data_IF_040426225380
#
_entry.id   IF_040426225380
#
_cell.length_a   1.000
_cell.length_b   1.000
_cell.length_c   1.000
_cell.angle_alpha   90.00
_cell.angle_beta   90.00
_cell.angle_gamma   90.00
#
_symmetry.space_group_name_H-M   'P 1'
#
loop_
_entity.id
_entity.type
_entity.pdbx_description
1 polymer ?
#
# COMPACT_ATOMS: atom_id res chain seq x y z
N UNK A 1 3.20 15.60 -15.06
CA UNK A 1 1.34 16.02 -14.57
C UNK A 1 1.16 15.24 -13.14
N UNK A 2 0.95 14.01 -13.50
CA UNK A 2 0.36 12.99 -12.54
C UNK A 2 1.40 13.50 -11.37
N UNK A 3 2.24 13.76 -10.92
CA UNK A 3 3.54 13.78 -9.97
C UNK A 3 2.97 15.26 -9.43
N UNK A 4 2.24 15.91 -9.71
CA UNK A 4 1.89 17.61 -9.31
C UNK A 4 0.57 17.24 -8.08
N UNK A 5 -0.26 15.76 -8.64
CA UNK A 5 -1.59 15.80 -7.95
C UNK A 5 -1.09 15.33 -6.59
N UNK A 6 -2.09 15.40 -5.58
CA UNK A 6 -1.91 14.97 -4.12
C UNK A 6 -2.81 14.54 -3.74
N UNK A 7 -2.97 13.49 -2.93
CA UNK A 7 -4.26 13.05 -1.76
C UNK A 7 -4.39 13.97 -1.07
N UNK A 8 -5.75 14.23 -0.10
CA UNK A 8 -6.15 14.84 1.11
C UNK A 8 -5.76 13.66 2.05
N UNK A 9 -4.79 14.32 2.84
CA UNK A 9 -4.18 13.38 4.18
C UNK A 9 -5.12 13.60 5.54
N UNK A 10 -6.22 13.06 6.21
CA UNK A 10 -6.94 13.11 7.14
C UNK A 10 -6.10 12.46 8.04
N UNK A 11 -5.89 13.06 9.21
CA UNK A 11 -5.18 12.31 10.63
C UNK A 11 -6.08 12.28 11.36
N UNK A 12 -6.01 11.22 12.36
CA UNK A 12 -6.99 10.53 13.59
C UNK A 12 -8.05 10.23 13.37
N UNK A 13 -8.26 10.06 12.10
CA UNK A 13 -9.42 9.23 11.67
C UNK A 13 -9.82 7.49 12.28
N UNK A 14 -11.05 7.64 12.44
CA UNK A 14 -12.01 7.00 12.85
C UNK A 14 -11.83 5.40 11.48
N UNK A 15 -11.90 5.95 10.46
CA UNK A 15 -11.92 4.40 9.38
C UNK A 15 -11.07 3.78 9.57
N UNK A 16 -9.84 3.86 9.79
CA UNK A 16 -8.86 2.74 9.74
C UNK A 16 -9.12 2.11 11.06
N UNK A 17 -9.83 2.21 11.84
CA UNK A 17 -10.03 1.35 13.22
C UNK A 17 -11.55 0.60 12.91
N UNK A 18 -12.18 1.50 12.56
CA UNK A 18 -13.59 0.45 12.18
C UNK A 18 -13.47 -0.22 11.18
N UNK A 19 -12.28 -0.49 9.57
CA UNK A 19 -12.14 -1.15 8.69
C UNK A 19 -11.54 -2.42 9.63
N UNK A 20 -10.58 -2.13 10.46
CA UNK A 20 -9.58 -3.50 10.63
C UNK A 20 -10.10 -4.33 11.05
N UNK A 21 -11.55 -4.03 11.86
CA UNK A 21 -12.43 -5.19 12.18
C UNK A 21 -13.48 -6.09 11.62
N UNK A 22 -12.89 -5.66 10.13
CA UNK A 22 -13.39 -6.94 9.09
C UNK A 22 -11.75 -7.37 8.16
N UNK A 23 -10.69 -6.83 8.55
CA UNK A 23 -10.09 -7.31 8.24
C UNK A 23 -8.66 -7.94 8.88
N UNK A 24 -7.99 -9.24 8.45
CA UNK A 24 -6.94 -9.86 9.02
C UNK A 24 -5.91 -9.20 9.57
N UNK A 25 -6.20 -7.78 8.99
CA UNK A 25 -4.57 -6.73 9.29
C UNK A 25 -5.31 -5.90 10.69
N UNK A 26 -4.56 -5.42 10.98
CA UNK A 26 -4.59 -3.72 11.80
C UNK A 26 -4.43 -2.61 10.62
N UNK A 27 -5.14 -2.33 10.52
CA UNK A 27 -4.88 -0.59 9.27
C UNK A 27 -4.67 0.54 10.07
N UNK A 28 -3.97 1.02 9.67
CA UNK A 28 -2.80 2.35 10.59
C UNK A 28 -3.46 3.35 9.41
N UNK A 29 -3.38 2.70 8.12
CA UNK A 29 -3.60 4.25 7.14
C UNK A 29 -4.27 3.80 5.99
N UNK A 30 -5.56 4.13 5.18
CA UNK A 30 -5.88 3.59 3.65
C UNK A 30 -6.02 4.62 3.04
N UNK A 31 -5.34 4.52 1.75
CA UNK A 31 -5.55 5.61 0.59
C UNK A 31 -6.32 5.06 -0.20
N UNK A 32 -7.28 5.80 -0.23
CA UNK A 32 -9.20 5.54 -1.45
C UNK A 32 -9.31 6.36 -2.00
N UNK A 33 -8.87 6.70 -2.82
CA UNK A 33 -8.85 7.43 -4.19
C UNK A 33 -8.76 8.88 -3.86
N UNK A 34 -8.42 10.23 -4.29
CA UNK A 34 -8.23 11.45 -3.43
C UNK A 34 -7.90 11.63 -1.89
N UNK A 35 -8.34 10.64 -1.17
CA UNK A 35 -7.80 10.28 0.43
C UNK A 35 -7.36 9.67 0.81
N UNK A 36 -6.37 9.74 2.04
CA UNK A 36 -5.81 8.87 3.01
C UNK A 36 -6.67 9.57 4.30
N UNK A 37 -6.89 7.98 5.16
CA UNK A 37 -7.14 8.13 5.91
C UNK A 37 -6.61 7.57 7.19
N UNK A 38 -5.68 8.08 8.30
CA UNK A 38 -4.97 7.78 9.01
C UNK A 38 -5.24 7.63 10.86
N UNK A 39 -4.93 6.81 11.62
CA UNK A 39 -5.44 6.59 12.77
C UNK A 39 -4.71 7.45 13.52
N UNK A 40 -3.61 8.07 13.50
CA UNK A 40 -2.79 9.46 14.05
C UNK A 40 -1.97 10.44 13.14
N UNK A 41 -1.29 11.17 13.95
CA UNK A 41 -0.66 12.17 13.09
C UNK A 41 0.59 11.39 12.25
N UNK A 42 0.79 12.15 10.90
CA UNK A 42 1.59 11.35 9.78
C UNK A 42 2.93 12.30 10.05
N UNK A 43 3.47 11.47 9.49
CA UNK A 43 4.86 11.92 9.75
C UNK A 43 5.41 11.88 8.37
N UNK A 44 6.30 12.53 7.76
CA UNK A 44 6.89 12.48 6.41
C UNK A 44 7.21 11.06 5.54
N UNK A 45 7.91 10.16 6.34
CA UNK A 45 7.64 9.01 6.16
C UNK A 45 6.44 8.38 5.39
N UNK A 46 5.54 8.16 6.25
CA UNK A 46 4.09 7.61 5.88
C UNK A 46 3.18 8.51 4.84
N UNK A 47 3.32 10.11 4.89
CA UNK A 47 2.92 10.51 3.72
C UNK A 47 3.38 10.64 2.51
N UNK A 48 5.06 9.77 1.89
CA UNK A 48 5.47 9.51 1.41
C UNK A 48 4.98 8.21 1.47
N UNK A 49 4.61 7.73 1.83
CA UNK A 49 4.51 6.14 1.89
C UNK A 49 2.78 6.12 0.95
N UNK A 50 1.99 6.65 1.57
CA UNK A 50 0.69 6.70 1.02
C UNK A 50 0.83 7.53 -0.31
N UNK A 51 1.24 8.32 -0.49
CA UNK A 51 1.34 9.26 -2.20
C UNK A 51 1.87 7.94 -3.14
N UNK A 52 3.00 7.41 -2.43
CA UNK A 52 3.33 6.64 -3.67
C UNK A 52 2.22 5.47 -3.82
N UNK A 53 1.36 5.21 -3.14
CA UNK A 53 0.08 4.59 -3.20
C UNK A 53 -0.83 5.18 -3.78
N UNK A 54 -1.12 6.42 -4.10
CA UNK A 54 -1.45 7.77 -4.62
C UNK A 54 -1.31 7.43 -5.97
N UNK A 55 -0.18 7.62 -6.12
CA UNK A 55 0.26 7.14 -7.51
C UNK A 55 0.02 6.33 -8.30
N UNK A 56 0.44 4.92 -7.66
CA UNK A 56 -0.50 3.63 -7.95
C UNK A 56 -1.56 3.80 -8.33
N UNK A 57 -2.81 4.27 -7.69
CA UNK A 57 -3.95 4.91 -7.83
C UNK A 57 -4.08 5.19 -9.10
N UNK A 58 -3.32 6.37 -9.41
CA UNK A 58 -3.91 7.22 -10.61
C UNK A 58 -3.43 6.56 -11.72
N UNK A 59 -2.49 5.70 -11.78
CA UNK A 59 -1.85 4.94 -13.19
C UNK A 59 -2.60 3.59 -13.26
N UNK A 60 -3.56 3.41 -12.87
CA UNK A 60 -4.27 2.13 -12.59
C UNK A 60 -6.05 2.83 -12.76
N UNK A 61 -6.17 3.93 -12.70
CA UNK A 61 -7.77 4.67 -12.55
C UNK A 61 -8.34 3.98 -11.49
N UNK A 62 -7.53 4.08 -10.39
CA UNK A 62 -7.96 3.68 -8.84
C UNK A 62 -8.59 2.42 -9.15
N UNK A 63 -9.74 2.22 -9.77
CA UNK A 63 -10.37 0.66 -9.82
C UNK A 63 -9.57 -0.55 -10.17
N UNK A 64 -8.32 0.08 -10.72
CA UNK A 64 -7.59 -1.27 -11.50
C UNK A 64 -6.59 -1.28 -10.20
N UNK A 65 -6.19 -0.41 -9.26
CA UNK A 65 -5.33 -0.69 -8.84
C UNK A 65 -6.12 -1.42 -7.47
N UNK A 66 -7.36 -1.01 -7.19
CA UNK A 66 -7.94 -1.97 -6.15
C UNK A 66 -8.22 -3.03 -6.65
N UNK A 67 -8.46 -3.70 -7.46
CA UNK A 67 -8.51 -5.02 -8.11
C UNK A 67 -7.43 -6.14 -7.83
N UNK A 68 -6.29 -5.32 -8.52
CA UNK A 68 -5.26 -5.91 -8.39
C UNK A 68 -4.54 -5.98 -7.33
N UNK A 69 -4.98 -5.05 -5.90
CA UNK A 69 -4.31 -4.94 -4.82
C UNK A 69 -5.19 -6.05 -3.72
N UNK A 70 -6.48 -6.50 -4.41
CA UNK A 70 -7.20 -7.72 -3.69
C UNK A 70 -6.63 -8.95 -4.19
N UNK A 71 -6.26 -9.44 -5.93
CA UNK A 71 -6.05 -9.72 -6.36
C UNK A 71 -4.38 -10.50 -6.19
N UNK A 72 -3.40 -9.64 -5.75
CA UNK A 72 -2.13 -10.19 -5.20
C UNK A 72 -2.09 -10.08 -3.93
N UNK A 73 -3.53 -10.10 -3.03
CA UNK A 73 -3.62 -10.39 -1.31
C UNK A 73 -4.10 -11.48 -1.59
N UNK A 74 -4.61 -12.16 -2.09
CA UNK A 74 -5.65 -13.28 -2.58
C UNK A 74 -4.42 -14.50 -2.69
N UNK A 75 -3.59 -14.21 -3.63
CA UNK A 75 -2.68 -14.79 -4.35
C UNK A 75 -1.72 -15.38 -3.15
N UNK A 76 -1.37 -13.90 -2.42
CA UNK A 76 -0.55 -14.33 -1.72
C UNK A 76 -1.00 -14.96 -0.59
N UNK A 77 -1.95 -14.68 -0.09
CA UNK A 77 -2.81 -15.25 1.16
C UNK A 77 -2.72 -16.75 0.92
N UNK A 78 -2.99 -17.14 0.10
CA UNK A 78 -3.01 -18.83 -0.47
C UNK A 78 -1.82 -19.23 -0.60
N UNK A 79 -0.66 -18.79 -1.39
CA UNK A 79 0.44 -19.33 -1.23
C UNK A 79 1.27 -19.53 0.00
N UNK A 80 0.94 -18.33 1.22
CA UNK A 80 1.87 -18.60 2.42
C UNK A 80 1.01 -19.51 2.94
N UNK A 81 -0.17 -19.56 3.02
CA UNK A 81 -1.15 -20.01 3.80
C UNK A 81 -0.69 -21.82 3.64
N UNK A 82 -0.89 -22.37 2.09
CA UNK A 82 -0.44 -23.45 1.82
C UNK A 82 1.26 -23.93 2.30
N UNK A 83 1.50 -22.91 2.74
CA UNK A 83 3.21 -23.17 3.22
C UNK A 83 3.46 -23.16 4.76
N UNK A 84 2.20 -23.18 5.16
CA UNK A 84 2.37 -23.31 6.49
C UNK A 84 2.69 -22.21 7.45
N UNK A 85 2.89 -20.87 6.66
CA UNK A 85 3.20 -20.01 7.32
C UNK A 85 2.19 -19.32 8.23
N UNK A 86 2.57 -18.81 9.55
CA UNK A 86 1.43 -18.05 10.53
C UNK A 86 1.26 -16.41 9.84
N UNK A 87 -0.35 -16.26 10.09
CA UNK A 87 -0.78 -14.77 10.19
C UNK A 87 -0.51 -14.40 8.06
N UNK A 88 -0.70 -15.74 7.25
CA UNK A 88 -0.75 -15.66 6.13
C UNK A 88 -1.58 -14.21 5.48
N UNK A 89 -1.94 -13.71 5.86
CA UNK A 89 -3.10 -12.23 5.90
C UNK A 89 -2.27 -11.20 5.98
N UNK A 90 -1.51 -11.33 6.88
CA UNK A 90 -0.39 -9.76 6.75
C UNK A 90 0.53 -9.86 6.14
N UNK A 91 1.37 -11.37 5.84
CA UNK A 91 2.39 -11.43 5.05
C UNK A 91 1.92 -10.91 3.33
N UNK A 92 0.92 -11.41 2.83
CA UNK A 92 0.29 -11.37 2.35
C UNK A 92 0.32 -9.80 1.40
N UNK A 93 0.13 -8.95 2.69
CA UNK A 93 -0.32 -7.34 2.58
C UNK A 93 0.78 -6.88 2.01
N UNK A 94 2.16 -7.22 3.17
CA UNK A 94 3.30 -6.71 3.03
C UNK A 94 4.09 -7.11 1.74
N UNK A 95 3.69 -8.20 1.47
CA UNK A 95 4.26 -8.72 -0.11
C UNK A 95 3.68 -8.26 -0.92
N UNK A 96 2.93 -7.90 -1.43
CA UNK A 96 2.47 -7.03 -2.63
C UNK A 96 3.34 -6.63 -3.16
N UNK A 97 2.74 -6.47 -4.73
CA UNK A 97 4.27 -5.02 -5.42
C UNK A 97 3.51 -3.60 -4.50
N UNK A 98 2.48 -3.40 -4.58
CA UNK A 98 2.47 -2.16 -4.20
C UNK A 98 2.85 -1.99 -2.73
N UNK A 99 2.90 -2.54 -1.89
CA UNK A 99 3.75 -2.34 -0.76
C UNK A 99 4.98 -2.31 -0.85
N UNK A 100 5.36 -3.14 -1.29
CA UNK A 100 6.66 -3.56 -1.06
C UNK A 100 7.58 -2.26 -2.14
N UNK A 101 7.04 -1.66 -3.03
CA UNK A 101 7.50 -0.61 -4.05
C UNK A 101 7.70 0.40 -2.54
N UNK A 102 6.32 0.81 -1.49
CA UNK A 102 5.90 1.65 -1.27
C UNK A 102 7.03 1.82 0.36
N UNK A 103 7.01 0.52 0.85
CA UNK A 103 7.73 0.26 2.00
C UNK A 103 9.18 0.60 1.59
N UNK A 104 9.59 -0.30 0.47
CA UNK A 104 11.00 0.12 0.15
C UNK A 104 11.09 1.60 -0.31
N UNK A 105 10.57 2.28 -0.38
CA UNK A 105 11.40 3.74 -1.02
C UNK A 105 10.45 4.55 -0.11
N UNK A 106 9.83 4.44 1.22
CA UNK A 106 9.46 5.70 1.95
C UNK A 106 10.63 6.77 2.65
N UNK A 107 11.71 6.24 3.01
CA UNK A 107 12.63 7.28 3.77
C UNK A 107 13.19 7.41 2.59
N UNK A 108 13.30 7.61 1.21
CA UNK A 108 13.89 8.38 0.52
C UNK A 108 13.05 9.51 -0.04
N UNK A 109 14.18 11.03 0.30
CA UNK A 109 13.18 12.29 0.76
C UNK A 109 12.87 12.26 -1.26
N UNK A 110 13.44 12.24 -2.25
CA UNK A 110 13.58 12.30 -3.52
C UNK A 110 12.75 11.31 -4.28
N UNK A 111 12.09 10.48 -3.52
CA UNK A 111 11.62 9.12 -4.42
C UNK A 111 10.31 9.34 -5.57
N UNK A 112 9.33 10.52 -4.94
CA UNK A 112 8.05 10.88 -5.60
C UNK A 112 8.81 11.70 -7.01
N UNK A 113 9.70 12.51 -6.58
CA UNK A 113 10.04 13.05 -7.82
C UNK A 113 10.62 12.70 -8.76
N UNK A 114 11.45 11.16 -8.79
CA UNK A 114 12.48 10.16 -9.20
C UNK A 114 11.24 9.69 -9.78
N UNK A 115 10.21 8.82 -8.70
CA UNK A 115 9.82 7.58 -9.33
C UNK A 115 9.05 7.35 -10.98
N UNK A 116 9.01 6.76 -11.46
CA UNK A 116 8.81 6.38 -13.05
C UNK A 116 7.43 5.70 -12.73
N UNK A 117 6.98 6.18 -13.76
CA UNK A 117 5.42 5.27 -13.92
C UNK A 117 5.29 3.77 -14.19
N UNK A 118 4.65 3.21 -13.54
CA UNK A 118 4.41 1.82 -12.73
C UNK A 118 5.45 1.41 -12.54
N UNK A 119 6.15 2.14 -11.34
CA UNK A 119 7.57 1.84 -10.46
C UNK A 119 7.28 0.72 -9.57
N UNK A 120 5.97 -0.04 -9.21
CA UNK A 120 5.96 -1.14 -8.70
C UNK A 120 5.81 -2.23 -9.74
N UNK A 121 5.82 -2.47 -10.57
CA UNK A 121 5.71 -3.77 -11.67
C UNK A 121 7.24 -4.57 -11.22
N UNK A 122 8.02 -3.75 -11.32
CA UNK A 122 9.76 -4.48 -10.78
C UNK A 122 9.48 -5.53 -9.58
N UNK A 123 8.33 -4.94 -8.75
CA UNK A 123 8.58 -5.68 -7.47
C UNK A 123 8.12 -7.01 -7.21
N UNK A 124 6.92 -7.42 -8.88
CA UNK A 124 6.60 -8.64 -8.95
C UNK A 124 7.17 -9.76 -9.20
N UNK A 125 6.87 -10.97 -8.26
CA UNK A 125 7.72 -11.62 -8.35
C UNK A 125 8.96 -11.51 -7.31
N UNK A 126 9.47 -10.69 -6.84
CA UNK A 126 10.52 -10.06 -5.76
C UNK A 126 10.40 -11.16 -4.80
N UNK A 127 11.50 -11.46 -4.33
CA UNK A 127 11.35 -11.87 -3.00
C UNK A 127 10.95 -11.07 -1.48
N UNK A 128 10.04 -11.80 -0.55
CA UNK A 128 9.90 -10.70 0.84
C UNK A 128 10.25 -11.72 1.64
N UNK A 129 10.75 -10.25 2.41
CA UNK A 129 11.59 -11.14 3.76
C UNK A 129 10.54 -10.61 5.01
N UNK A 130 9.67 -10.36 4.44
CA UNK A 130 8.68 -9.95 6.09
C UNK A 130 8.40 -11.43 6.59
N UNK A 131 8.58 -12.42 6.00
CA UNK A 131 8.29 -13.90 7.13
C UNK A 131 9.19 -14.54 8.01
#
# INVERSE_FOLDING_TARGET
MLKSLKPYMIENSKVPVFLSKFSPINIWAISFGFWVWCRGNLSDVTKRHETIHFQQQLELLFIGQWILYVCWWLYGYVKYRLRGVKHAGRIAYYCSPFEMEAYSNETQEDYLEKRKRYAWIKYIGAECDEY
#
